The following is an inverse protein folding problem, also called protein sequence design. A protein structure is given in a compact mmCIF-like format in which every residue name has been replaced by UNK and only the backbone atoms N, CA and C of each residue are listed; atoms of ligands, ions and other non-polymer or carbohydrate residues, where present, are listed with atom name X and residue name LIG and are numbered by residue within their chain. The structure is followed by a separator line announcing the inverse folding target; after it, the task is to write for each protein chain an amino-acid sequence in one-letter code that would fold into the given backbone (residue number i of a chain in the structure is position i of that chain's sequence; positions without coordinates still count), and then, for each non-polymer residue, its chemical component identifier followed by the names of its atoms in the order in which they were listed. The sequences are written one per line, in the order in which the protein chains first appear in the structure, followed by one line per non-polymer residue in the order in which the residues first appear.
data_IF_813850417916
#
_entry.id   IF_813850417916
#
_cell.length_a   1.000
_cell.length_b   1.000
_cell.length_c   1.000
_cell.angle_alpha   90.00
_cell.angle_beta   90.00
_cell.angle_gamma   90.00
#
_symmetry.space_group_name_H-M   'P 1'
#
loop_
_entity.id
_entity.type
_entity.pdbx_description
1 polymer ?
#
# COMPACT_ATOMS: atom_id res chain seq x y z
N UNK A 1 -47.05 43.10 -17.48
CA UNK A 1 -46.16 42.63 -16.54
C UNK A 1 -46.32 41.36 -15.74
N UNK A 2 -45.50 40.04 -16.04
CA UNK A 2 -45.45 38.85 -15.04
C UNK A 2 -44.61 38.24 -15.50
N UNK A 3 -43.55 38.14 -14.88
CA UNK A 3 -42.31 37.95 -15.33
C UNK A 3 -42.24 36.24 -14.57
N UNK A 4 -42.10 34.91 -15.04
CA UNK A 4 -42.49 33.89 -14.40
C UNK A 4 -40.81 33.46 -13.88
N UNK A 5 -40.35 33.38 -13.02
CA UNK A 5 -38.96 33.03 -12.27
C UNK A 5 -39.31 31.60 -12.40
N UNK A 6 -38.84 30.58 -12.79
CA UNK A 6 -38.40 29.32 -12.68
C UNK A 6 -36.90 29.04 -11.61
N UNK A 7 -37.81 27.95 -10.31
CA UNK A 7 -36.64 28.07 -9.37
C UNK A 7 -35.18 27.03 -10.14
N UNK A 8 -33.61 27.55 -9.54
CA UNK A 8 -32.79 26.80 -10.29
C UNK A 8 -33.04 25.30 -10.00
N UNK A 9 -32.90 24.82 -10.81
CA UNK A 9 -33.24 23.08 -10.77
C UNK A 9 -31.89 22.81 -10.12
N UNK A 10 -31.68 22.06 -9.10
CA UNK A 10 -30.67 21.73 -8.46
C UNK A 10 -30.34 20.32 -9.16
N UNK A 11 -29.72 19.75 -10.09
CA UNK A 11 -29.29 18.68 -10.48
C UNK A 11 -29.04 17.69 -9.74
N UNK A 12 -29.14 16.69 -9.39
CA UNK A 12 -28.55 15.48 -8.43
C UNK A 12 -27.71 14.84 -9.50
N UNK A 13 -26.74 14.69 -9.10
CA UNK A 13 -25.44 13.77 -9.84
C UNK A 13 -25.78 12.32 -10.34
N UNK A 14 -25.66 12.23 -11.76
CA UNK A 14 -25.92 10.91 -12.60
C UNK A 14 -24.83 9.96 -12.35
N UNK A 15 -24.98 9.24 -11.82
CA UNK A 15 -23.49 7.82 -11.96
C UNK A 15 -23.70 7.07 -13.21
N UNK A 16 -22.75 7.11 -13.91
CA UNK A 16 -23.01 6.20 -15.08
C UNK A 16 -22.34 5.03 -14.67
N UNK A 17 -23.57 3.83 -15.34
CA UNK A 17 -23.65 2.77 -14.58
C UNK A 17 -22.67 1.42 -15.35
N UNK A 18 -22.33 2.13 -16.81
CA UNK A 18 -21.46 1.54 -17.66
C UNK A 18 -20.20 1.77 -17.26
N UNK A 19 -19.88 3.13 -16.99
CA UNK A 19 -18.57 3.08 -16.24
C UNK A 19 -17.98 1.84 -14.85
N UNK A 20 -18.98 2.60 -14.04
CA UNK A 20 -19.15 1.58 -12.89
C UNK A 20 -18.72 -0.07 -13.37
N UNK A 21 -19.88 -0.78 -14.09
CA UNK A 21 -19.83 -2.24 -14.55
C UNK A 21 -18.21 -2.41 -15.53
N UNK A 22 -17.82 -1.15 -15.65
CA UNK A 22 -16.28 -1.34 -16.97
C UNK A 22 -15.09 -1.42 -15.50
N UNK A 23 -15.55 -1.38 -13.87
CA UNK A 23 -14.74 -1.51 -13.30
C UNK A 23 -15.04 -3.20 -12.95
N UNK A 24 -13.67 -3.71 -13.37
CA UNK A 24 -13.35 -5.22 -13.22
C UNK A 24 -14.20 -5.70 -11.87
N UNK A 25 -15.19 -6.79 -11.69
CA UNK A 25 -15.81 -6.96 -10.50
C UNK A 25 -14.94 -7.48 -9.14
N UNK A 26 -13.96 -7.92 -10.18
CA UNK A 26 -12.53 -8.77 -9.51
C UNK A 26 -11.72 -7.83 -7.96
N UNK A 27 -11.83 -6.36 -8.64
CA UNK A 27 -11.31 -5.64 -7.77
C UNK A 27 -12.57 -4.89 -6.82
N UNK A 28 -13.77 -5.23 -6.80
CA UNK A 28 -14.75 -4.93 -5.70
C UNK A 28 -14.43 -5.92 -4.29
N UNK A 29 -14.15 -6.73 -4.52
CA UNK A 29 -13.62 -7.76 -3.74
C UNK A 29 -12.00 -7.40 -3.31
N UNK A 30 -11.25 -6.69 -3.74
CA UNK A 30 -10.07 -6.22 -3.70
C UNK A 30 -10.00 -5.96 -2.21
N UNK A 31 -9.88 -6.51 -0.65
CA UNK A 31 -9.37 -5.73 0.29
C UNK A 31 -7.68 -5.75 0.33
N UNK A 32 -7.30 -4.44 0.30
CA UNK A 32 -5.78 -4.37 -0.09
C UNK A 32 -5.10 -4.16 1.68
N UNK A 33 -4.02 -4.51 2.07
CA UNK A 33 -3.37 -4.18 3.00
C UNK A 33 -2.33 -2.95 2.49
N UNK A 34 -2.11 -1.79 3.38
CA UNK A 34 -1.11 -0.67 3.09
C UNK A 34 -0.20 -0.54 4.52
N UNK A 35 1.36 -0.47 3.46
CA UNK A 35 2.38 -0.29 4.84
C UNK A 35 2.74 0.84 4.08
N UNK A 36 2.58 1.86 5.08
CA UNK A 36 3.42 2.94 5.15
C UNK A 36 4.99 2.87 5.86
N UNK A 37 5.99 2.94 5.11
CA UNK A 37 7.15 2.87 5.65
C UNK A 37 7.87 4.06 5.53
N UNK A 38 8.85 3.74 6.52
CA UNK A 38 9.23 5.45 7.41
C UNK A 38 11.05 5.03 7.04
N UNK A 39 11.93 5.83 7.04
CA UNK A 39 13.39 5.81 7.01
C UNK A 39 14.09 7.14 7.33
N UNK A 40 14.84 6.80 8.43
CA UNK A 40 15.26 7.83 8.86
C UNK A 40 17.34 8.11 8.63
N UNK A 41 17.27 8.99 7.34
CA UNK A 41 19.02 9.10 7.21
C UNK A 41 19.40 9.70 8.14
N UNK A 42 20.74 8.93 9.00
CA UNK A 42 21.26 9.63 10.33
C UNK A 42 22.20 11.09 9.92
N UNK A 43 23.33 10.93 8.89
CA UNK A 43 23.86 11.70 8.59
C UNK A 43 24.60 11.93 7.00
N UNK A 44 24.22 10.75 6.16
CA UNK A 44 24.86 10.66 4.74
C UNK A 44 23.11 10.02 3.90
N UNK A 45 23.37 10.33 2.64
CA UNK A 45 22.71 10.08 1.61
C UNK A 45 22.65 8.55 1.57
N UNK A 46 21.12 8.22 1.47
CA UNK A 46 21.23 6.57 1.55
C UNK A 46 20.47 6.45 -0.15
N UNK A 47 20.79 5.06 -0.24
CA UNK A 47 20.09 4.52 -1.02
C UNK A 47 19.01 3.24 -0.61
N UNK A 48 17.59 3.41 -1.26
CA UNK A 48 16.77 2.87 -0.73
C UNK A 48 16.27 2.21 -1.80
N UNK A 49 15.64 0.75 -2.32
CA UNK A 49 14.95 -0.09 -2.98
C UNK A 49 14.46 -1.02 -2.26
N UNK A 50 12.99 -1.71 -3.14
CA UNK A 50 11.94 -2.48 -2.68
C UNK A 50 11.76 -3.78 -3.59
N UNK A 51 12.07 -4.80 -3.34
CA UNK A 51 12.20 -6.22 -4.37
C UNK A 51 11.03 -6.36 -4.48
N UNK A 52 10.11 -6.86 -5.86
CA UNK A 52 8.90 -7.14 -5.88
C UNK A 52 8.45 -8.69 -4.78
N UNK A 53 9.64 -9.21 -4.76
CA UNK A 53 9.63 -10.53 -3.72
C UNK A 53 9.39 -10.36 -2.05
N UNK A 54 8.66 -8.83 -2.06
CA UNK A 54 8.18 -8.49 -1.10
C UNK A 54 7.55 -9.23 -0.53
N UNK A 55 6.53 -9.74 1.03
CA UNK A 55 5.25 -10.77 0.99
C UNK A 55 4.84 -10.08 2.56
N UNK A 56 3.54 -10.08 2.90
CA UNK A 56 3.07 -10.21 3.84
C UNK A 56 2.24 -11.99 4.48
N UNK A 57 3.41 -12.64 5.11
CA UNK A 57 3.43 -13.77 5.90
C UNK A 57 2.15 -14.17 6.93
N UNK A 58 1.65 -14.21 6.95
CA UNK A 58 0.16 -14.96 8.11
C UNK A 58 1.33 -16.27 8.53
N UNK A 59 1.23 -16.70 9.71
CA UNK A 59 1.26 -17.88 10.43
C UNK A 59 1.16 -19.07 10.09
N UNK A 60 0.14 -19.20 9.35
CA UNK A 60 0.08 -20.68 8.42
C UNK A 60 0.19 -20.51 7.03
N UNK A 61 0.67 -21.13 6.41
CA UNK A 61 2.37 -21.20 5.48
C UNK A 61 1.49 -21.43 4.02
N UNK A 62 -0.51 -21.04 4.10
CA UNK A 62 -0.93 -20.68 2.78
C UNK A 62 -1.54 -19.20 3.00
N UNK A 63 -0.91 -18.44 4.00
CA UNK A 63 -1.46 -17.35 4.22
C UNK A 63 -0.65 -16.10 4.20
N UNK A 64 -0.48 -15.73 2.60
CA UNK A 64 0.72 -14.88 1.89
C UNK A 64 -0.21 -14.05 0.85
N UNK A 65 0.07 -12.24 1.37
CA UNK A 65 -0.05 -11.82 0.22
C UNK A 65 0.89 -10.52 -0.54
N UNK A 66 0.71 -11.18 -1.66
CA UNK A 66 2.02 -10.45 -2.06
C UNK A 66 1.55 -8.47 -2.86
N UNK A 67 2.89 -7.72 -2.74
CA UNK A 67 3.24 -6.46 -2.99
C UNK A 67 2.24 -6.52 -4.67
N UNK A 68 1.70 -5.66 -4.40
CA UNK A 68 0.82 -5.17 -5.63
C UNK A 68 1.59 -3.54 -6.25
N UNK A 69 1.57 -2.66 -5.30
CA UNK A 69 2.09 -1.31 -5.93
C UNK A 69 2.76 -0.66 -5.12
N UNK A 70 4.03 0.17 -5.51
CA UNK A 70 5.17 1.04 -4.34
C UNK A 70 4.95 2.07 -4.87
N UNK A 71 4.56 3.09 -4.04
CA UNK A 71 4.39 4.55 -4.46
C UNK A 71 6.12 4.93 -3.40
N UNK A 72 6.68 5.90 -4.03
CA UNK A 72 7.70 6.81 -3.65
C UNK A 72 8.97 6.11 -3.47
N UNK A 73 8.88 4.73 -4.08
CA UNK A 73 10.16 4.11 -3.84
C UNK A 73 10.15 3.10 -5.30
N UNK A 74 11.78 2.64 -5.90
CA UNK A 74 11.88 2.20 -6.65
C UNK A 74 11.90 0.46 -6.86
N UNK A 75 10.69 -0.13 -7.59
CA UNK A 75 11.74 -1.70 -7.83
C UNK A 75 13.40 -1.67 -7.82
N UNK A 76 13.35 -3.25 -7.15
CA UNK A 76 15.55 -3.48 -7.82
C UNK A 76 14.87 -4.15 -9.39
N UNK A 77 15.83 -3.69 -9.85
CA UNK A 77 17.17 -3.32 -9.31
C UNK A 77 17.57 -1.60 -9.80
N UNK A 78 16.80 -0.75 -9.58
CA UNK A 78 16.65 0.39 -9.93
C UNK A 78 16.96 1.15 -8.02
N UNK A 79 17.72 2.00 -8.03
CA UNK A 79 17.54 2.56 -6.67
C UNK A 79 17.35 3.75 -6.15
N UNK A 80 16.61 4.53 -5.38
CA UNK A 80 15.58 5.82 -4.90
C UNK A 80 16.57 6.12 -4.06
N UNK A 81 17.07 6.99 -4.43
CA UNK A 81 18.42 8.08 -3.72
C UNK A 81 17.64 8.87 -2.33
N UNK A 82 17.61 9.00 -1.26
CA UNK A 82 17.14 9.39 -0.36
C UNK A 82 18.16 11.34 0.71
N UNK A 83 17.68 11.53 0.00
CA UNK A 83 18.88 13.35 0.54
C UNK A 83 18.60 13.26 2.06
N UNK A 84 19.66 13.51 2.57
CA UNK A 84 20.36 14.07 4.01
C UNK A 84 19.42 14.37 4.87
N UNK A 85 19.07 14.06 6.19
CA UNK A 85 18.99 14.38 7.26
C UNK A 85 17.37 14.61 6.93
N UNK A 86 16.23 13.77 5.83
CA UNK A 86 15.04 13.65 5.88
C UNK A 86 14.74 12.66 6.16
N UNK A 87 12.95 12.75 6.94
CA UNK A 87 12.71 11.69 6.96
C UNK A 87 11.65 11.10 6.01
N UNK A 88 12.18 10.13 5.13
CA UNK A 88 11.77 9.29 3.71
C UNK A 88 10.58 8.86 4.18
N UNK A 89 9.30 8.65 3.35
CA UNK A 89 8.21 7.73 3.52
C UNK A 89 7.81 7.27 1.85
N UNK A 90 7.45 6.17 2.24
CA UNK A 90 7.07 5.43 0.89
C UNK A 90 5.82 4.66 1.18
N UNK A 91 5.03 3.82 0.47
CA UNK A 91 3.95 3.22 0.40
C UNK A 91 4.06 1.85 -0.21
N UNK A 92 3.87 0.88 0.51
CA UNK A 92 3.67 -0.56 0.04
C UNK A 92 2.35 -0.99 -0.05
N UNK A 93 1.43 -1.77 -1.04
CA UNK A 93 -0.06 -1.99 -1.41
C UNK A 93 0.00 -3.42 -1.26
N UNK A 94 -0.49 -4.04 -0.65
CA UNK A 94 -0.37 -5.75 -0.45
C UNK A 94 -1.96 -6.06 -0.95
N UNK A 95 -1.93 -7.55 -1.98
CA UNK A 95 -3.19 -7.92 -1.60
C UNK A 95 -3.76 -8.82 -0.21
N UNK A 96 -5.07 -9.16 -0.17
CA UNK A 96 -5.92 -9.21 1.07
C UNK A 96 -4.81 -10.07 1.78
N UNK A 97 -5.05 -10.67 2.96
CA UNK A 97 -4.81 -11.38 4.04
C UNK A 97 -6.23 -11.92 3.80
N UNK A 98 -6.27 -13.38 4.43
CA UNK A 98 -7.79 -14.04 5.13
C UNK A 98 -8.19 -13.80 6.21
N UNK A 99 -9.48 -13.02 6.23
CA UNK A 99 -9.52 -12.29 7.83
C UNK A 99 -9.51 -13.10 8.81
N UNK A 100 -9.90 -14.27 9.04
CA UNK A 100 -8.91 -15.37 9.83
C UNK A 100 -7.43 -14.85 10.70
N UNK A 101 -6.57 -14.57 9.55
CA UNK A 101 -5.20 -13.88 10.05
C UNK A 101 -5.22 -12.79 11.11
N UNK A 102 -4.39 -12.93 12.06
CA UNK A 102 -4.49 -11.82 13.51
C UNK A 102 -3.38 -11.18 13.43
N UNK A 103 -2.18 -12.18 12.93
CA UNK A 103 -0.90 -11.89 12.91
C UNK A 103 -0.19 -12.42 11.81
N UNK A 104 0.61 -11.67 10.88
CA UNK A 104 1.44 -11.87 9.60
C UNK A 104 3.32 -11.05 10.23
N UNK A 105 3.67 -11.89 9.41
CA UNK A 105 5.48 -10.69 9.20
C UNK A 105 5.07 -9.95 8.02
N UNK A 106 5.98 -9.06 7.83
CA UNK A 106 6.72 -8.34 6.21
C UNK A 106 8.22 -8.96 6.11
N UNK A 107 8.20 -9.36 5.24
CA UNK A 107 9.39 -10.01 4.57
C UNK A 107 9.62 -9.97 3.19
N UNK A 108 10.97 -9.54 2.90
CA UNK A 108 11.56 -8.98 1.85
C UNK A 108 12.93 -10.64 1.72
N UNK A 109 11.86 -11.19 0.34
CA UNK A 109 12.68 -12.72 0.10
C UNK A 109 13.59 -12.51 -0.99
N UNK A 110 14.59 -12.28 -0.71
CA UNK A 110 15.90 -12.22 -1.95
C UNK A 110 16.62 -12.62 -2.34
N UNK A 111 17.47 -13.34 -3.38
CA UNK A 111 18.75 -14.37 -3.38
C UNK A 111 20.10 -13.67 -3.16
N UNK A 112 19.56 -12.88 -2.62
CA UNK A 112 21.08 -12.12 -1.96
C UNK A 112 21.22 -11.93 -0.47
N UNK A 113 22.66 -11.98 0.91
CA UNK A 113 22.12 -10.97 1.79
C UNK A 113 21.37 -9.88 1.77
N UNK A 114 20.66 -8.93 2.84
CA UNK A 114 20.13 -7.72 3.20
C UNK A 114 18.65 -7.44 2.93
N UNK A 115 17.85 -8.37 2.82
CA UNK A 115 16.86 -8.19 2.60
C UNK A 115 15.79 -8.00 4.23
N UNK A 116 14.92 -7.44 4.57
CA UNK A 116 14.07 -7.07 5.89
C UNK A 116 13.46 -8.25 6.07
N UNK A 117 13.04 -8.18 7.45
CA UNK A 117 12.44 -9.18 8.29
C UNK A 117 11.71 -8.74 9.29
N UNK A 118 10.30 -7.83 9.49
CA UNK A 118 9.19 -7.36 10.30
C UNK A 118 8.29 -8.38 11.15
N UNK A 119 9.04 -9.40 11.66
CA UNK A 119 7.97 -10.25 12.66
C UNK A 119 6.61 -9.68 13.55
N UNK A 120 5.80 -10.63 13.36
CA UNK A 120 4.77 -10.47 14.55
C UNK A 120 4.10 -9.23 14.24
N UNK A 121 3.17 -8.37 13.07
CA UNK A 121 2.56 -7.42 13.09
C UNK A 121 1.05 -7.75 13.49
N UNK A 122 0.32 -6.97 14.64
CA UNK A 122 -0.97 -7.40 14.49
C UNK A 122 -1.45 -6.62 13.52
N UNK A 123 -2.33 -7.86 13.02
CA UNK A 123 -3.78 -7.34 12.33
C UNK A 123 -4.92 -6.14 12.92
N UNK A 124 -4.86 -4.97 12.47
CA UNK A 124 -5.87 -3.97 12.50
C UNK A 124 -7.26 -4.04 12.18
N UNK A 125 -8.46 -3.44 12.43
CA UNK A 125 -9.65 -3.32 11.48
C UNK A 125 -9.60 -2.47 9.86
N UNK A 126 -8.56 -1.67 9.98
CA UNK A 126 -8.45 -0.80 9.11
C UNK A 126 -7.37 -1.13 7.76
N UNK A 127 -6.62 -2.26 8.23
CA UNK A 127 -5.66 -3.03 7.13
C UNK A 127 -4.80 -1.77 6.75
N UNK A 128 -4.48 -0.97 7.76
CA UNK A 128 -3.30 0.17 7.19
C UNK A 128 -2.08 0.14 8.45
N UNK A 129 -1.09 0.27 7.93
CA UNK A 129 0.60 0.14 8.86
C UNK A 129 1.31 0.78 8.68
N UNK A 130 2.22 1.28 9.88
CA UNK A 130 2.91 1.84 9.99
C UNK A 130 4.02 1.56 10.42
N UNK A 131 5.24 1.73 9.79
CA UNK A 131 6.67 0.80 9.96
C UNK A 131 7.47 1.22 9.55
N UNK A 132 8.89 1.87 11.06
CA UNK A 132 9.72 2.41 10.47
C UNK A 132 10.87 1.09 10.55
N UNK A 133 11.47 1.63 8.63
CA UNK A 133 12.73 0.66 8.77
C UNK A 133 14.18 1.29 9.16
N UNK A 134 14.78 0.68 10.13
CA UNK A 134 15.86 0.68 10.32
C UNK A 134 17.03 0.26 9.86
N UNK A 135 17.32 1.11 8.34
CA UNK A 135 18.43 0.49 7.12
C UNK A 135 19.76 0.93 7.74
#
# INVERSE_FOLDING_TARGET
MASIEQPPVKAKPFVDTDVLFSIRPELLNDSYIYIHGYVQTQAQEMLIRIWPSTFLVGKNAAERAQLIHAENITFAPVWTIVPDKLRYSFLLIFSALPKTCRVFDLVEEIPQPGGFFIPNIARNDTDVYHVNFDV
#
